data_IF_452455764821
#
_entry.id   IF_452455764821
#
_cell.length_a   1.000
_cell.length_b   1.000
_cell.length_c   1.000
_cell.angle_alpha   90.00
_cell.angle_beta   90.00
_cell.angle_gamma   90.00
#
_symmetry.space_group_name_H-M   'P 1'
#
loop_
_entity.id
_entity.type
_entity.pdbx_description
1 polymer ?
#
# COMPACT_ATOMS: atom_id res chain seq x y z
N UNK A 1 16.19 -9.88 -21.39
CA UNK A 1 17.11 -10.47 -21.93
C UNK A 1 17.27 -11.83 -21.84
N UNK A 2 17.23 -11.82 -24.01
CA UNK A 2 17.22 -13.35 -24.28
C UNK A 2 18.13 -13.96 -23.49
N UNK A 3 18.02 -14.96 -22.82
CA UNK A 3 18.87 -16.01 -22.47
C UNK A 3 19.21 -17.18 -24.00
N UNK A 4 20.25 -16.68 -24.35
CA UNK A 4 20.98 -17.69 -25.59
C UNK A 4 19.98 -18.99 -26.35
N UNK A 5 18.50 -18.85 -26.85
CA UNK A 5 17.89 -19.47 -27.10
C UNK A 5 18.52 -19.28 -28.93
N UNK A 6 18.93 -20.55 -29.08
CA UNK A 6 18.85 -20.99 -30.32
C UNK A 6 17.14 -21.22 -31.46
N UNK A 7 16.57 -20.33 -32.05
CA UNK A 7 15.36 -20.61 -32.74
C UNK A 7 16.26 -21.40 -33.88
N UNK A 8 14.86 -21.77 -34.39
CA UNK A 8 14.89 -22.74 -35.56
C UNK A 8 14.94 -21.38 -37.23
N UNK A 9 15.79 -21.52 -37.83
CA UNK A 9 16.09 -20.74 -38.89
C UNK A 9 14.76 -19.82 -39.34
N UNK A 10 13.40 -20.76 -39.69
CA UNK A 10 12.59 -20.15 -40.15
C UNK A 10 11.73 -19.51 -39.13
N UNK A 11 11.83 -20.01 -37.62
CA UNK A 11 11.05 -19.86 -36.70
C UNK A 11 11.66 -17.90 -36.40
N UNK A 12 12.98 -18.03 -36.68
CA UNK A 12 13.91 -16.62 -36.28
C UNK A 12 13.14 -15.71 -37.27
N UNK A 13 13.35 -15.73 -38.62
CA UNK A 13 13.03 -15.28 -40.20
C UNK A 13 11.25 -14.63 -39.69
N UNK A 14 10.55 -15.50 -39.11
CA UNK A 14 9.40 -15.19 -38.77
C UNK A 14 9.10 -14.23 -37.67
N UNK A 15 9.90 -14.40 -36.58
CA UNK A 15 9.94 -13.44 -35.64
C UNK A 15 10.24 -12.29 -36.01
N UNK A 16 11.51 -11.91 -37.06
CA UNK A 16 12.02 -10.64 -37.60
C UNK A 16 11.51 -9.59 -38.92
N UNK A 17 10.45 -10.72 -39.03
CA UNK A 17 9.44 -10.19 -40.36
C UNK A 17 8.11 -9.52 -39.20
N UNK A 18 8.04 -10.50 -38.07
CA UNK A 18 6.75 -9.51 -37.69
C UNK A 18 7.45 -8.79 -36.42
N UNK A 19 8.36 -8.69 -36.25
CA UNK A 19 9.31 -7.58 -35.02
C UNK A 19 9.20 -6.11 -36.03
N UNK A 20 9.51 -6.44 -37.31
CA UNK A 20 9.94 -5.40 -38.43
C UNK A 20 8.24 -4.96 -38.53
N UNK A 21 6.88 -5.37 -38.95
CA UNK A 21 5.81 -5.10 -39.18
C UNK A 21 5.24 -4.42 -38.02
N UNK A 22 5.79 -4.54 -36.46
CA UNK A 22 5.12 -4.23 -35.26
C UNK A 22 5.88 -3.27 -34.61
N UNK A 23 7.01 -2.96 -35.38
CA UNK A 23 7.68 -1.34 -34.88
C UNK A 23 8.83 -1.78 -33.68
N UNK A 24 8.79 -3.05 -33.51
CA UNK A 24 9.04 -3.79 -31.89
C UNK A 24 10.93 -4.16 -32.37
N UNK A 25 11.78 -4.12 -31.63
CA UNK A 25 13.27 -4.97 -31.54
C UNK A 25 12.33 -6.57 -31.42
N UNK A 26 13.38 -7.54 -31.83
CA UNK A 26 13.06 -8.67 -32.44
C UNK A 26 13.30 -9.02 -30.60
N UNK A 27 14.04 -9.19 -29.46
CA UNK A 27 13.39 -9.17 -27.95
C UNK A 27 12.31 -9.24 -27.27
N UNK A 28 11.82 -8.18 -27.89
CA UNK A 28 10.58 -7.77 -27.62
C UNK A 28 9.64 -8.34 -28.49
N UNK A 29 9.61 -8.46 -29.46
CA UNK A 29 8.46 -9.02 -30.43
C UNK A 29 8.32 -10.56 -29.27
N UNK A 30 9.75 -11.24 -29.42
CA UNK A 30 9.73 -12.90 -28.69
C UNK A 30 9.32 -12.29 -26.73
N UNK A 31 8.90 -11.36 -26.04
CA UNK A 31 8.82 -10.87 -25.32
C UNK A 31 7.23 -11.09 -25.08
N UNK A 32 6.69 -10.10 -25.76
CA UNK A 32 5.33 -9.88 -26.20
C UNK A 32 4.69 -10.95 -26.57
N UNK A 33 4.97 -11.90 -27.17
CA UNK A 33 4.15 -13.26 -27.58
C UNK A 33 4.40 -14.45 -26.70
N UNK A 34 5.45 -14.13 -25.66
CA UNK A 34 5.76 -15.25 -24.33
C UNK A 34 5.01 -14.67 -23.52
N UNK A 35 4.06 -13.44 -23.58
CA UNK A 35 3.61 -12.43 -22.47
C UNK A 35 2.06 -13.25 -22.90
N UNK A 36 1.65 -13.12 -24.25
CA UNK A 36 0.21 -13.86 -24.84
C UNK A 36 -0.19 -14.99 -24.49
N UNK A 37 0.96 -15.81 -24.84
CA UNK A 37 0.52 -16.76 -24.26
C UNK A 37 0.44 -17.47 -22.40
N UNK A 38 1.09 -15.99 -21.61
CA UNK A 38 0.86 -16.17 -20.49
C UNK A 38 -0.43 -15.60 -19.58
N UNK A 39 -1.05 -15.09 -20.92
CA UNK A 39 -1.93 -14.41 -20.47
C UNK A 39 -2.01 -12.92 -20.14
N UNK A 40 -0.20 -12.06 -20.02
CA UNK A 40 -0.13 -11.02 -19.96
C UNK A 40 -0.11 -9.34 -20.52
N UNK A 41 -1.21 -8.42 -19.93
CA UNK A 41 -1.15 -7.61 -20.63
C UNK A 41 0.06 -6.84 -20.74
N UNK A 42 -0.07 -6.23 -22.17
CA UNK A 42 1.09 -4.84 -21.79
C UNK A 42 1.64 -4.01 -21.33
N UNK A 43 0.60 -3.31 -20.38
CA UNK A 43 0.76 -2.67 -19.00
C UNK A 43 1.87 -3.07 -17.93
N UNK A 44 1.45 -4.69 -17.60
CA UNK A 44 1.49 -5.91 -16.47
C UNK A 44 3.29 -5.81 -17.22
N UNK A 45 3.38 -6.40 -18.61
CA UNK A 45 5.01 -6.55 -19.30
C UNK A 45 5.73 -4.96 -19.23
N UNK A 46 5.32 -3.67 -19.56
CA UNK A 46 6.02 -2.57 -19.06
C UNK A 46 6.72 -2.68 -17.87
N UNK A 47 5.72 -3.12 -16.71
CA UNK A 47 5.78 -2.49 -15.35
C UNK A 47 7.37 -3.65 -14.68
N UNK A 48 6.67 -5.04 -15.30
CA UNK A 48 7.74 -6.29 -15.25
C UNK A 48 9.46 -5.62 -15.93
N UNK A 49 9.51 -5.45 -16.74
CA UNK A 49 10.41 -4.74 -17.39
C UNK A 49 11.40 -3.62 -16.66
N UNK A 50 10.54 -2.85 -16.18
CA UNK A 50 10.94 -1.67 -15.37
C UNK A 50 11.55 -2.40 -13.86
N UNK A 51 10.54 -3.12 -13.45
CA UNK A 51 11.36 -3.49 -12.16
C UNK A 51 12.75 -4.73 -12.69
N UNK A 52 12.24 -5.18 -13.80
CA UNK A 52 14.03 -5.76 -13.75
C UNK A 52 15.10 -4.95 -13.88
N UNK A 53 14.83 -3.75 -14.82
CA UNK A 53 15.81 -2.67 -14.95
C UNK A 53 16.01 -1.96 -13.88
N UNK A 54 15.50 -1.92 -13.06
CA UNK A 54 16.30 -1.30 -11.47
C UNK A 54 16.55 -2.02 -10.53
N UNK A 55 16.10 -3.59 -10.65
CA UNK A 55 17.14 -4.55 -10.03
C UNK A 55 18.38 -4.39 -10.35
N UNK A 56 19.06 -4.57 -12.20
CA UNK A 56 19.61 -5.00 -12.28
C UNK A 56 20.82 -3.60 -12.00
N UNK A 57 20.03 -2.05 -11.78
CA UNK A 57 20.61 -1.03 -11.18
C UNK A 57 21.30 -1.25 -10.34
N UNK A 58 20.44 -2.09 -9.32
CA UNK A 58 21.43 -1.85 -7.71
C UNK A 58 22.04 -3.05 -7.30
N UNK A 59 21.68 -4.17 -8.22
CA UNK A 59 22.96 -4.80 -8.21
C UNK A 59 24.64 -4.29 -9.04
N UNK A 60 24.17 -3.73 -9.70
CA UNK A 60 25.54 -2.77 -10.91
C UNK A 60 26.21 -1.83 -9.21
N UNK A 61 25.60 -1.08 -8.51
CA UNK A 61 25.85 -0.07 -7.34
C UNK A 61 26.03 -0.77 -6.06
N UNK A 62 25.91 -1.76 -5.72
CA UNK A 62 26.07 -2.93 -4.45
C UNK A 62 27.09 -3.60 -4.96
N UNK A 63 27.62 -3.96 -6.45
CA UNK A 63 28.28 -5.27 -7.12
C UNK A 63 27.53 -6.64 -6.77
N UNK A 64 26.75 -7.04 -5.90
CA UNK A 64 26.52 -8.23 -5.67
C UNK A 64 24.65 -8.61 -5.71
N UNK A 65 24.90 -9.65 -5.87
CA UNK A 65 23.27 -10.28 -6.33
C UNK A 65 22.37 -9.70 -4.71
N UNK A 66 21.47 -9.30 -5.44
CA UNK A 66 20.43 -9.31 -4.05
C UNK A 66 19.97 -10.48 -4.03
N UNK A 67 20.24 -11.79 -4.20
CA UNK A 67 19.71 -13.01 -3.36
C UNK A 67 20.80 -13.46 -2.80
N UNK A 68 21.86 -12.81 -2.61
CA UNK A 68 23.08 -13.43 -1.95
C UNK A 68 23.55 -12.00 -0.77
N UNK A 69 22.77 -11.33 -1.07
CA UNK A 69 23.46 -9.97 -0.26
C UNK A 69 22.39 -9.18 0.36
N UNK A 70 22.22 -8.85 1.64
CA UNK A 70 21.38 -8.16 2.84
C UNK A 70 21.02 -6.99 1.84
N UNK A 71 22.14 -6.32 2.16
CA UNK A 71 21.82 -5.08 1.81
C UNK A 71 21.01 -4.40 0.47
N UNK A 72 21.67 -5.24 -0.51
CA UNK A 72 21.11 -5.46 -1.78
C UNK A 72 19.32 -5.66 -1.85
N UNK A 73 19.38 -6.35 -1.12
CA UNK A 73 17.90 -7.72 -0.77
C UNK A 73 17.31 -6.00 0.25
N UNK A 74 17.85 -5.38 0.65
CA UNK A 74 16.92 -4.66 1.16
C UNK A 74 16.94 -3.21 0.78
N UNK A 75 17.59 -2.57 -0.57
CA UNK A 75 17.45 -1.66 -1.74
C UNK A 75 16.29 -2.27 -2.40
N UNK A 76 16.26 -3.37 -2.88
CA UNK A 76 15.22 -3.78 -3.76
C UNK A 76 14.11 -3.97 -2.88
N UNK A 77 13.89 -4.53 -2.20
CA UNK A 77 12.39 -4.62 -1.06
C UNK A 77 11.81 -3.15 -1.24
N UNK A 78 12.51 -2.11 -0.44
CA UNK A 78 12.00 -0.70 -1.12
C UNK A 78 11.42 -0.17 -2.31
N UNK A 79 12.25 -0.12 -3.07
CA UNK A 79 12.07 -0.24 -4.83
C UNK A 79 10.95 -0.70 -5.19
N UNK A 80 10.56 -2.09 -4.81
CA UNK A 80 9.54 -2.73 -4.81
C UNK A 80 8.22 -2.15 -4.08
N UNK A 81 8.54 -1.70 -3.10
CA UNK A 81 7.41 -0.90 -2.06
C UNK A 81 7.23 0.74 -2.98
N UNK A 82 8.39 1.33 -3.57
CA UNK A 82 8.06 2.78 -3.71
C UNK A 82 8.13 3.33 -5.04
N UNK A 83 8.91 1.92 -5.78
CA UNK A 83 9.40 2.49 -7.19
C UNK A 83 8.47 2.60 -8.08
N UNK A 84 8.97 1.77 -9.25
CA UNK A 84 7.89 1.81 -10.54
C UNK A 84 7.15 0.93 -10.19
N UNK A 85 6.55 -0.06 -9.15
CA UNK A 85 4.99 -0.12 -8.99
C UNK A 85 3.91 0.82 -8.61
N UNK A 86 4.47 1.35 -7.39
CA UNK A 86 3.87 2.47 -7.45
C UNK A 86 3.63 3.89 -7.79
N UNK A 87 5.05 3.92 -9.14
CA UNK A 87 4.47 4.97 -10.30
C UNK A 87 3.62 4.55 -11.14
N UNK A 88 3.44 3.09 -11.21
CA UNK A 88 2.39 2.85 -12.28
C UNK A 88 1.00 2.20 -11.48
N UNK A 89 0.85 3.22 -10.62
CA UNK A 89 -0.52 3.59 -9.91
C UNK A 89 -1.23 2.02 -10.23
N UNK A 90 -0.90 1.03 -9.43
CA UNK A 90 -2.54 0.31 -9.38
C UNK A 90 -3.36 0.92 -8.71
N UNK A 91 -4.58 1.30 -8.91
CA UNK A 91 -5.53 1.81 -8.88
C UNK A 91 -5.76 2.20 -7.32
N UNK A 92 -4.95 3.10 -7.01
CA UNK A 92 -4.91 3.43 -5.26
C UNK A 92 -6.19 3.77 -4.66
N UNK A 93 -7.08 3.42 -3.32
CA UNK A 93 -8.15 4.20 -3.10
C UNK A 93 -8.57 5.68 -3.17
N UNK A 94 -7.14 5.78 -2.60
CA UNK A 94 -7.19 7.53 -2.25
C UNK A 94 -7.57 8.05 -3.82
N UNK A 95 -7.08 7.81 -4.80
CA UNK A 95 -6.92 8.35 -6.22
C UNK A 95 -8.59 8.08 -7.32
N UNK A 96 -8.87 7.27 -6.65
CA UNK A 96 -10.48 7.09 -7.10
C UNK A 96 -11.59 8.51 -6.42
N UNK A 97 -12.18 9.26 -7.23
CA UNK A 97 -12.90 10.22 -7.08
C UNK A 97 -13.90 10.11 -5.53
N UNK A 98 -14.49 8.99 -5.68
CA UNK A 98 -15.42 8.47 -4.87
C UNK A 98 -14.58 8.14 -3.42
N UNK A 99 -13.12 7.96 -3.03
CA UNK A 99 -12.88 7.82 -2.07
C UNK A 99 -12.05 8.82 -1.84
N UNK A 100 -11.49 9.94 -2.75
CA UNK A 100 -11.25 10.99 -2.61
C UNK A 100 -12.08 12.05 -1.87
N UNK A 101 -13.24 12.09 -2.23
CA UNK A 101 -14.72 12.72 -2.06
C UNK A 101 -14.82 11.93 -0.25
N UNK A 102 -14.51 10.98 -0.04
CA UNK A 102 -14.62 10.24 1.04
C UNK A 102 -13.62 10.94 2.06
N UNK A 103 -12.24 10.84 1.83
CA UNK A 103 -11.10 11.31 2.80
C UNK A 103 -10.86 12.82 3.32
N UNK A 104 -11.27 13.81 2.24
CA UNK A 104 -11.16 15.31 2.07
C UNK A 104 -12.17 15.58 3.74
N UNK A 105 -12.98 15.16 3.68
CA UNK A 105 -13.45 16.26 4.69
C UNK A 105 -13.34 15.37 6.26
N UNK A 106 -12.52 14.43 6.02
CA UNK A 106 -12.57 13.80 7.05
C UNK A 106 -10.46 14.08 7.76
N UNK A 107 -9.87 14.37 6.17
CA UNK A 107 -8.89 15.14 6.55
C UNK A 107 -8.69 16.59 7.10
N UNK A 108 -9.73 17.76 6.22
CA UNK A 108 -9.91 18.63 6.84
C UNK A 108 -10.55 18.82 8.66
N UNK A 109 -11.05 17.73 9.11
CA UNK A 109 -11.94 17.82 10.80
C UNK A 109 -10.63 17.48 11.17
N UNK A 110 -9.69 16.78 10.43
CA UNK A 110 -8.23 16.26 11.50
C UNK A 110 -7.36 17.52 11.97
N UNK A 111 -7.59 18.28 10.61
CA UNK A 111 -6.20 19.67 10.84
C UNK A 111 -7.06 20.79 11.50
N UNK A 112 -8.11 20.97 11.83
CA UNK A 112 -8.83 21.41 12.44
C UNK A 112 -8.94 21.23 13.76
N UNK A 113 -9.00 20.28 14.37
CA UNK A 113 -8.79 19.49 15.60
C UNK A 113 -7.16 19.44 16.00
N UNK A 114 -5.86 18.95 14.90
CA UNK A 114 -5.13 19.79 15.58
C UNK A 114 -5.09 21.07 16.14
N UNK A 115 -5.06 22.09 15.30
CA UNK A 115 -5.07 23.28 15.41
C UNK A 115 -6.02 24.07 16.81
N UNK A 116 -6.80 23.30 17.08
CA UNK A 116 -7.54 23.42 17.98
C UNK A 116 -6.91 22.86 19.46
N UNK A 117 -6.65 21.94 19.31
CA UNK A 117 -5.48 21.22 20.18
C UNK A 117 -4.17 21.95 20.41
N UNK A 118 -3.59 22.30 19.56
CA UNK A 118 -2.56 23.18 19.94
C UNK A 118 -3.17 24.34 20.76
N UNK A 119 -4.20 24.97 20.25
CA UNK A 119 -4.68 26.24 21.07
C UNK A 119 -4.75 26.10 22.73
N UNK A 120 -5.40 24.79 22.78
CA UNK A 120 -5.97 24.66 23.91
C UNK A 120 -4.15 24.28 24.83
N UNK A 121 -3.68 23.97 24.35
CA UNK A 121 -1.94 23.23 24.97
C UNK A 121 -0.85 24.50 24.92
N UNK A 122 -1.57 25.70 24.23
CA UNK A 122 -0.74 26.94 24.32
C UNK A 122 -1.16 27.67 25.52
N UNK A 123 -2.50 27.47 25.66
CA UNK A 123 -3.62 28.08 27.42
C UNK A 123 -3.10 27.29 28.36
N UNK A 124 -2.07 25.93 28.66
CA UNK A 124 -1.09 24.88 29.65
C UNK A 124 -2.49 23.86 29.71
N UNK A 125 -2.76 23.33 29.04
CA UNK A 125 -3.86 22.29 29.26
C UNK A 125 -3.40 21.12 28.49
N UNK A 126 -2.91 20.07 28.96
CA UNK A 126 -3.16 18.57 28.15
C UNK A 126 -4.13 18.34 27.73
N UNK A 127 -4.34 17.92 26.35
CA UNK A 127 -5.61 17.27 25.75
C UNK A 127 -4.63 16.02 25.25
N UNK A 128 -5.64 15.31 24.85
CA UNK A 128 -5.40 13.73 24.45
C UNK A 128 -5.24 13.67 23.53
N UNK A 129 -4.38 13.22 22.37
CA UNK A 129 -3.74 13.19 21.16
C UNK A 129 -4.30 11.96 19.82
N UNK A 130 -4.45 12.53 18.80
CA UNK A 130 -5.54 11.81 17.96
C UNK A 130 -4.76 10.85 17.09
N UNK A 131 -5.18 9.28 17.50
CA UNK A 131 -5.00 8.56 16.39
C UNK A 131 -5.92 8.71 15.29
N UNK A 132 -4.64 8.77 14.63
CA UNK A 132 -5.51 8.84 12.53
C UNK A 132 -6.22 7.33 12.57
N UNK A 133 -7.29 7.01 11.76
CA UNK A 133 -8.15 5.80 12.40
C UNK A 133 -7.51 4.38 11.26
N UNK A 134 -6.57 3.66 11.91
CA UNK A 134 -6.04 2.54 11.09
C UNK A 134 -7.88 1.69 11.12
N UNK A 135 -7.76 1.25 9.66
CA UNK A 135 -8.60 0.44 9.11
C UNK A 135 -8.64 -0.73 10.18
N UNK A 136 -9.64 -1.40 10.94
CA UNK A 136 -10.07 -2.56 11.62
C UNK A 136 -9.69 -2.45 12.93
N UNK A 137 -9.44 -0.67 13.88
CA UNK A 137 -9.40 -1.08 15.04
C UNK A 137 -10.69 0.05 15.63
N UNK A 138 -11.20 -0.52 16.46
CA UNK A 138 -12.34 0.00 17.32
C UNK A 138 -12.43 1.75 17.12
N UNK A 139 -13.54 2.49 16.59
CA UNK A 139 -13.85 3.60 16.70
C UNK A 139 -14.43 4.61 17.96
N UNK A 140 -13.61 4.36 18.72
CA UNK A 140 -13.58 4.53 20.10
C UNK A 140 -12.90 5.89 20.23
N UNK A 141 -13.91 7.12 20.10
CA UNK A 141 -13.40 8.38 20.89
C UNK A 141 -12.55 8.11 22.15
N UNK A 142 -11.87 8.77 22.53
CA UNK A 142 -11.27 8.95 23.76
C UNK A 142 -12.53 9.96 24.97
N UNK A 143 -12.98 9.41 25.80
CA UNK A 143 -14.03 10.47 26.37
C UNK A 143 -13.32 11.94 26.78
N UNK A 144 -13.55 13.18 26.28
CA UNK A 144 -12.88 14.70 26.75
C UNK A 144 -13.27 15.28 28.15
N UNK A 145 -13.78 13.99 29.22
CA UNK A 145 -13.97 15.07 30.46
C UNK A 145 -13.30 15.61 31.28
N UNK A 146 -11.77 14.90 31.38
CA UNK A 146 -10.43 14.97 31.97
C UNK A 146 -9.80 16.53 31.51
N UNK A 147 -10.06 16.78 29.74
CA UNK A 147 -9.69 17.90 29.47
C UNK A 147 -10.40 18.92 29.60
N UNK A 148 -11.42 18.51 30.11
CA UNK A 148 -12.47 19.89 30.61
C UNK A 148 -12.12 20.47 31.95
N UNK A 149 -11.89 19.61 32.82
CA UNK A 149 -11.52 19.77 34.24
C UNK A 149 -10.34 20.16 33.77
N UNK A 150 -9.27 19.72 33.26
CA UNK A 150 -7.56 20.42 32.87
C UNK A 150 -7.73 21.98 32.94
N UNK A 151 -8.72 22.76 31.99
CA UNK A 151 -9.14 24.03 31.39
C UNK A 151 -9.49 24.71 31.76
N UNK A 152 -10.30 24.08 33.09
CA UNK A 152 -11.11 24.77 34.06
C UNK A 152 -9.83 25.08 35.48
N UNK A 153 -9.55 24.67 35.65
CA UNK A 153 -7.48 24.88 36.65
C UNK A 153 -7.14 25.90 35.66
N UNK A 154 -7.18 26.33 34.82
CA UNK A 154 -5.99 27.34 34.36
C UNK A 154 -6.55 29.12 34.77
N UNK A 155 -5.52 29.76 35.84
CA UNK A 155 -5.74 30.62 36.06
C UNK A 155 -5.88 32.19 35.49
N UNK A 156 -5.05 32.12 34.45
CA UNK A 156 -5.53 32.95 33.42
C UNK A 156 -7.46 33.42 32.47
N UNK A 157 -8.17 33.61 33.56
CA UNK A 157 -9.18 33.77 32.91
C UNK A 157 -9.46 33.99 31.24
N UNK A 158 -8.92 34.41 30.50
CA UNK A 158 -8.82 35.07 29.36
C UNK A 158 -8.58 34.11 28.22
N UNK A 159 -7.41 32.94 29.19
CA UNK A 159 -7.07 31.98 28.59
C UNK A 159 -7.32 30.53 28.80
N UNK A 160 -7.89 30.81 30.20
CA UNK A 160 -9.32 29.93 29.70
C UNK A 160 -10.86 29.94 29.17
N UNK A 161 -11.05 31.28 29.22
CA UNK A 161 -12.08 31.29 27.90
C UNK A 161 -12.28 30.93 26.75
N UNK A 162 -10.85 31.29 26.23
CA UNK A 162 -10.98 30.84 24.88
C UNK A 162 -10.40 29.00 25.11
N UNK A 163 -9.72 28.45 25.89
CA UNK A 163 -9.45 27.18 25.63
C UNK A 163 -11.00 26.47 26.05
N UNK A 164 -11.89 26.68 26.90
CA UNK A 164 -13.55 26.36 27.10
C UNK A 164 -13.52 26.38 25.68
N UNK A 165 -13.53 27.62 24.25
CA UNK A 165 -14.50 27.79 23.16
C UNK A 165 -14.19 27.09 22.67
N UNK A 166 -12.91 26.45 22.57
CA UNK A 166 -11.93 25.79 21.92
C UNK A 166 -12.27 24.63 21.90
N UNK A 167 -11.95 23.83 23.08
CA UNK A 167 -12.84 22.88 23.31
C UNK A 167 -14.07 22.05 23.11
N UNK A 168 -15.66 23.14 23.50
CA UNK A 168 -16.27 23.12 22.62
C UNK A 168 -16.38 22.74 21.10
N UNK A 169 -15.80 23.53 20.66
CA UNK A 169 -15.61 23.49 19.15
C UNK A 169 -15.00 21.71 18.94
N UNK A 170 -13.63 21.43 19.55
CA UNK A 170 -13.44 20.34 19.76
C UNK A 170 -14.64 19.13 19.51
N UNK A 171 -15.14 19.53 20.80
CA UNK A 171 -16.40 18.37 20.87
C UNK A 171 -17.35 18.38 19.92
N UNK A 172 -17.56 19.19 19.02
CA UNK A 172 -18.48 19.73 17.59
C UNK A 172 -17.32 18.76 16.23
N UNK A 173 -16.29 18.72 16.27
CA UNK A 173 -15.44 17.86 15.61
C UNK A 173 -15.50 16.84 15.56
N UNK A 174 -15.10 16.55 16.63
CA UNK A 174 -15.57 14.62 16.95
C UNK A 174 -16.68 14.45 16.57
N UNK A 175 -18.01 14.73 16.67
CA UNK A 175 -19.12 14.54 16.09
C UNK A 175 -19.50 14.37 14.76
N UNK A 176 -18.98 15.09 14.27
CA UNK A 176 -18.39 15.67 12.63
C UNK A 176 -17.55 14.45 11.95
N UNK A 177 -16.57 14.36 12.84
CA UNK A 177 -15.52 12.87 12.63
C UNK A 177 -15.83 11.65 12.46
N UNK A 178 -16.51 11.51 13.26
CA UNK A 178 -17.44 10.35 13.74
C UNK A 178 -18.68 9.95 12.90
N UNK A 179 -19.03 10.88 12.08
CA UNK A 179 -19.94 10.73 10.97
C UNK A 179 -19.33 10.22 9.68
N UNK A 180 -18.40 11.55 9.28
CA UNK A 180 -17.66 11.49 8.44
C UNK A 180 -16.80 10.17 8.32
N UNK A 181 -16.26 9.54 9.44
CA UNK A 181 -15.66 8.13 9.29
C UNK A 181 -16.71 7.17 8.75
N UNK A 182 -17.57 7.53 9.57
CA UNK A 182 -19.03 6.62 9.18
C UNK A 182 -19.27 5.76 7.71
N UNK A 183 -19.34 7.32 6.78
CA UNK A 183 -19.84 7.71 5.29
C UNK A 183 -18.66 6.92 4.99
N UNK A 184 -17.20 7.21 5.36
CA UNK A 184 -16.20 6.86 4.16
C UNK A 184 -15.97 5.16 4.38
N UNK A 185 -16.39 5.10 5.42
CA UNK A 185 -16.36 3.53 5.90
C UNK A 185 -17.15 2.52 4.86
N UNK A 186 -18.02 2.73 4.11
CA UNK A 186 -18.95 2.22 3.22
C UNK A 186 -18.51 2.32 2.26
N UNK A 187 -17.49 3.00 1.53
CA UNK A 187 -16.78 3.57 0.48
C UNK A 187 -15.07 2.81 0.47
N UNK A 188 -14.48 2.67 1.37
CA UNK A 188 -13.43 2.19 2.05
C UNK A 188 -13.22 0.56 2.13
N UNK A 189 -14.81 0.02 2.39
CA UNK A 189 -14.84 -1.41 2.41
C UNK A 189 -14.87 -2.06 1.25
N UNK A 190 -15.58 -1.37 -0.13
CA UNK A 190 -15.25 -2.14 -1.09
C UNK A 190 -13.49 -2.83 -1.58
N UNK A 191 -12.58 -1.44 -0.84
CA UNK A 191 -11.26 -2.08 -1.19
C UNK A 191 -10.75 -2.69 -0.43
N UNK A 192 -10.96 -3.16 0.75
CA UNK A 192 -10.60 -3.87 2.34
C UNK A 192 -11.30 -5.03 1.78
N UNK A 193 -12.19 -5.27 1.31
CA UNK A 193 -13.01 -6.82 0.53
C UNK A 193 -11.88 -7.26 -0.55
N UNK A 194 -11.98 -5.94 -1.57
CA UNK A 194 -10.79 -6.69 -2.74
C UNK A 194 -9.39 -6.56 -2.29
N UNK A 195 -8.99 -6.20 -1.41
CA UNK A 195 -7.27 -6.39 -0.29
C UNK A 195 -7.86 -7.84 0.30
N UNK A 196 -8.69 -8.27 0.74
CA UNK A 196 -8.99 -9.14 1.81
C UNK A 196 -8.93 -10.55 0.31
N UNK A 197 -9.77 -10.25 -0.82
CA UNK A 197 -9.83 -11.39 -1.35
C UNK A 197 -8.35 -11.21 -2.24
N UNK A 198 -7.52 -10.48 -2.49
CA UNK A 198 -6.09 -10.31 -3.12
C UNK A 198 -5.34 -11.49 -2.49
N UNK A 199 -5.64 -11.14 -1.18
CA UNK A 199 -4.97 -12.21 0.24
C UNK A 199 -4.97 -13.13 0.30
N UNK A 200 -6.34 -13.64 0.01
CA UNK A 200 -6.63 -14.98 -0.16
C UNK A 200 -6.61 -15.68 -1.22
N UNK A 201 -6.70 -15.19 -2.74
CA UNK A 201 -6.14 -15.92 -3.82
C UNK A 201 -4.97 -16.12 -3.66
N UNK A 202 -3.84 -15.15 -3.39
CA UNK A 202 -2.56 -15.72 -2.82
C UNK A 202 -2.44 -16.76 -2.01
N UNK A 203 -2.78 -16.60 -0.79
CA UNK A 203 -2.84 -17.64 0.47
C UNK A 203 -3.23 -19.37 -0.18
N UNK A 204 -4.85 -19.67 -1.21
CA UNK A 204 -5.12 -20.26 -1.94
C UNK A 204 -3.62 -20.93 -2.77
N UNK A 205 -3.13 -19.76 -3.65
CA UNK A 205 -2.12 -20.30 -4.57
C UNK A 205 -0.82 -20.94 -4.47
N UNK A 206 -0.65 -20.22 -2.85
CA UNK A 206 1.18 -21.01 -2.20
C UNK A 206 0.28 -21.86 -1.54
N UNK A 207 -0.73 -22.42 -0.78
CA UNK A 207 -1.15 -23.79 -0.35
C UNK A 207 -1.28 -24.83 -1.24
N UNK A 208 -2.06 -24.62 -2.52
CA UNK A 208 -2.53 -25.61 -3.68
C UNK A 208 -0.56 -26.20 -4.16
N UNK A 209 0.43 -24.93 -4.48
CA UNK A 209 1.70 -25.19 -4.70
C UNK A 209 2.17 -26.32 -3.92
N UNK A 210 2.26 -25.54 -2.26
CA UNK A 210 2.90 -26.51 -1.25
C UNK A 210 2.04 -27.53 -1.21
N UNK A 211 1.10 -28.11 -1.72
CA UNK A 211 0.44 -29.35 -1.83
C UNK A 211 0.66 -30.43 -2.45
N UNK A 212 1.16 -29.53 -3.72
CA UNK A 212 1.64 -29.96 -5.00
C UNK A 212 2.87 -30.54 -4.71
N UNK A 213 3.61 -29.96 -4.60
CA UNK A 213 4.96 -30.17 -4.35
C UNK A 213 5.32 -30.89 -3.18
N UNK A 214 4.59 -31.14 -2.28
CA UNK A 214 4.05 -32.27 -1.00
C UNK A 214 4.07 -33.37 -1.49
N UNK A 215 2.90 -33.37 -2.70
CA UNK A 215 2.44 -35.00 -3.29
C UNK A 215 3.36 -35.47 -4.35
N UNK A 216 4.52 -34.46 -4.97
CA UNK A 216 5.70 -34.40 -5.46
C UNK A 216 6.93 -35.12 -4.42
N UNK A 217 6.64 -35.24 -3.26
CA UNK A 217 7.98 -35.58 -2.45
C UNK A 217 9.26 -34.55 -2.29
N UNK A 218 8.81 -33.35 -2.75
CA UNK A 218 9.72 -32.15 -3.12
C UNK A 218 9.58 -31.69 -1.22
N UNK A 219 11.08 -31.02 -1.03
CA UNK A 219 11.25 -30.84 0.45
C UNK A 219 10.50 -29.31 0.17
N UNK A 220 9.81 -28.56 1.54
CA UNK A 220 9.10 -27.81 1.73
C UNK A 220 10.23 -26.93 1.97
N UNK A 221 9.92 -25.47 1.22
CA UNK A 221 10.51 -24.38 1.78
C UNK A 221 9.87 -23.87 3.10
N UNK A 222 11.44 -23.22 3.71
CA UNK A 222 10.76 -22.52 5.12
C UNK A 222 9.58 -21.05 5.36
N UNK A 223 9.62 -20.73 4.38
CA UNK A 223 8.51 -19.59 4.23
C UNK A 223 7.11 -20.28 4.05
N UNK A 224 6.83 -21.65 2.95
CA UNK A 224 6.23 -22.26 3.13
C UNK A 224 5.58 -22.79 4.46
N UNK A 225 6.39 -23.72 5.44
CA UNK A 225 6.31 -23.77 6.78
C UNK A 225 5.80 -22.26 7.86
N UNK A 226 6.18 -21.66 7.53
CA UNK A 226 5.34 -20.25 8.34
C UNK A 226 4.28 -19.86 8.24
N UNK A 227 3.47 -20.01 6.66
CA UNK A 227 2.24 -20.17 6.92
C UNK A 227 1.51 -21.43 7.03
N UNK A 228 2.24 -22.49 7.29
CA UNK A 228 1.09 -23.31 8.13
C UNK A 228 1.43 -23.16 9.92
N UNK A 229 1.84 -22.51 10.14
CA UNK A 229 1.90 -22.09 11.93
C UNK A 229 1.43 -20.13 11.82
N UNK A 230 1.46 -19.74 11.33
CA UNK A 230 0.81 -18.15 11.16
C UNK A 230 -0.23 -18.44 10.35
N UNK A 231 -1.55 -19.38 11.20
CA UNK A 231 -3.10 -19.12 11.64
C UNK A 231 -3.10 -17.97 12.33
N UNK A 232 -2.88 -16.96 12.29
CA UNK A 232 -3.40 -16.03 13.44
C UNK A 232 -3.30 -14.61 12.94
N UNK A 233 -5.00 -14.26 13.38
CA UNK A 233 -5.06 -13.00 14.01
C UNK A 233 -5.80 -12.32 13.16
#
# INVERSE_FOLDING_TARGET
MLIGTRFDPDVFQRFTADASHSDRSLPHEVEYRASILAGVNEPTLQLISQLISRIQDLEKVTKKCWHEDLETWAAVSVMLSEGPIRTAKPLLPGEEAEIRAAIVPIREIYDRQCALVTEIASAGATVVDFAWPTVGRGLGMPPRHTEKAAISAIKDEKAKMRALSAHAELQNLDQLRAEAIQSAKEVMMAYAETEKLGRSLWQRITNDETRQRRNRGEEMRVDELVWLFVRWL
#
